data_IF_197497965517
#
_entry.id   IF_197497965517
#
_cell.length_a   1.000
_cell.length_b   1.000
_cell.length_c   1.000
_cell.angle_alpha   90.00
_cell.angle_beta   90.00
_cell.angle_gamma   90.00
#
_symmetry.space_group_name_H-M   'P 1'
#
loop_
_entity.id
_entity.type
_entity.pdbx_description
1 polymer ?
#
# COMPACT_ATOMS: atom_id res chain seq x y z
N UNK A 1 -32.57 -20.63 21.60
CA UNK A 1 -31.44 -18.95 21.36
C UNK A 1 -30.88 -19.92 20.31
N UNK A 2 -31.16 -19.54 18.74
CA UNK A 2 -30.17 -19.85 17.87
C UNK A 2 -28.90 -19.56 18.37
N UNK A 3 -27.80 -20.34 17.86
CA UNK A 3 -26.45 -19.59 17.99
C UNK A 3 -26.09 -18.40 17.44
N UNK A 4 -25.74 -17.36 17.47
CA UNK A 4 -25.12 -16.23 16.84
C UNK A 4 -24.45 -16.79 15.29
N UNK A 5 -24.63 -16.33 14.27
CA UNK A 5 -24.61 -16.69 13.04
C UNK A 5 -22.58 -16.51 12.87
N UNK A 6 -22.28 -17.91 13.05
CA UNK A 6 -21.22 -18.49 13.86
C UNK A 6 -20.40 -18.11 11.92
N UNK A 7 -19.69 -16.89 11.80
CA UNK A 7 -18.84 -16.74 10.63
C UNK A 7 -18.31 -17.97 10.76
N UNK A 8 -17.79 -18.54 9.48
CA UNK A 8 -16.68 -19.53 9.44
C UNK A 8 -15.70 -19.06 9.63
N UNK A 9 -14.87 -19.47 10.60
CA UNK A 9 -13.18 -19.70 10.88
C UNK A 9 -12.55 -19.36 9.46
N UNK A 10 -13.29 -20.76 8.48
CA UNK A 10 -12.56 -20.82 7.37
C UNK A 10 -13.01 -19.87 6.67
N UNK A 11 -13.94 -19.10 6.11
CA UNK A 11 -13.88 -17.57 5.70
C UNK A 11 -13.35 -16.42 5.95
N UNK A 12 -13.22 -16.45 7.45
CA UNK A 12 -12.15 -15.31 7.61
C UNK A 12 -10.76 -15.59 7.11
N UNK A 13 -10.42 -16.91 7.31
CA UNK A 13 -9.07 -17.38 7.12
C UNK A 13 -8.82 -17.10 5.64
N UNK A 14 -9.78 -17.54 4.62
CA UNK A 14 -9.45 -17.33 3.10
C UNK A 14 -9.87 -16.04 2.79
N UNK A 15 -10.83 -14.81 3.27
CA UNK A 15 -10.46 -13.40 3.56
C UNK A 15 -9.18 -13.01 3.47
N UNK A 16 -8.59 -13.29 4.53
CA UNK A 16 -7.52 -12.66 5.09
C UNK A 16 -6.16 -13.58 4.17
N UNK A 17 -6.24 -14.75 3.94
CA UNK A 17 -5.20 -14.89 3.21
C UNK A 17 -4.97 -14.23 1.40
N UNK A 18 -6.35 -14.37 0.60
CA UNK A 18 -6.18 -13.92 -0.47
C UNK A 18 -5.70 -11.92 0.04
N UNK A 19 -6.58 -11.43 0.77
CA UNK A 19 -6.14 -10.02 0.96
C UNK A 19 -4.17 -9.85 0.98
N UNK A 20 -3.79 -10.54 1.90
CA UNK A 20 -2.58 -10.63 2.55
C UNK A 20 -1.74 -10.76 1.37
N UNK A 21 -2.21 -11.79 0.48
CA UNK A 21 -1.49 -12.73 -0.45
C UNK A 21 -1.21 -12.01 -1.83
N UNK A 22 -2.48 -10.67 -1.94
CA UNK A 22 -2.89 -10.13 -3.23
C UNK A 22 -1.67 -9.43 -3.57
N UNK A 23 -1.08 -9.29 -4.91
CA UNK A 23 0.36 -8.66 -5.22
C UNK A 23 -0.47 -8.05 -6.94
N UNK A 24 -0.26 -6.49 -7.31
CA UNK A 24 -0.57 -6.46 -8.53
C UNK A 24 0.25 -7.26 -9.77
N UNK A 25 -0.09 -8.15 -10.51
CA UNK A 25 0.96 -9.06 -11.77
C UNK A 25 0.99 -7.54 -12.74
N UNK A 26 2.05 -8.23 -13.31
CA UNK A 26 2.53 -7.48 -14.77
C UNK A 26 1.99 -7.47 -15.90
N UNK A 27 0.43 -8.10 -15.94
CA UNK A 27 -0.58 -8.02 -16.79
C UNK A 27 -1.82 -6.94 -16.30
N UNK A 28 -1.95 -6.71 -15.08
CA UNK A 28 -3.00 -6.13 -14.41
C UNK A 28 -2.61 -4.38 -14.52
N UNK A 29 -3.58 -3.59 -14.94
CA UNK A 29 -3.60 -2.07 -15.15
C UNK A 29 -3.59 -1.69 -13.35
N UNK A 30 -3.68 -0.47 -13.56
CA UNK A 30 -3.61 0.48 -12.13
C UNK A 30 -4.84 0.42 -11.61
N UNK A 31 -5.52 0.70 -12.04
CA UNK A 31 -7.46 0.53 -12.16
C UNK A 31 -7.98 -1.02 -11.67
N UNK A 32 -7.40 -1.86 -12.47
CA UNK A 32 -7.53 -3.09 -12.15
C UNK A 32 -7.23 -3.42 -10.86
N UNK A 33 -5.65 -3.18 -10.98
CA UNK A 33 -5.27 -3.60 -9.35
C UNK A 33 -6.03 -2.93 -8.35
N UNK A 34 -6.70 -1.69 -8.26
CA UNK A 34 -7.33 -0.83 -6.94
C UNK A 34 -8.68 -1.49 -6.98
N UNK A 35 -9.25 -1.77 -8.02
CA UNK A 35 -10.38 -2.17 -7.72
C UNK A 35 -10.43 -4.20 -7.22
N UNK A 36 -9.07 -4.95 -7.89
CA UNK A 36 -9.48 -6.19 -7.39
C UNK A 36 -9.08 -6.14 -5.65
N UNK A 37 -8.30 -5.17 -5.15
CA UNK A 37 -7.34 -4.32 -3.86
C UNK A 37 -8.97 -4.49 -2.99
N UNK A 38 -9.76 -4.10 -3.27
CA UNK A 38 -10.94 -3.31 -2.79
C UNK A 38 -11.80 -4.49 -3.00
N UNK A 39 -12.04 -5.02 -3.37
CA UNK A 39 -12.72 -6.49 -3.86
C UNK A 39 -12.27 -7.23 -2.86
N UNK A 40 -10.94 -7.46 -2.37
CA UNK A 40 -10.37 -8.57 -1.31
C UNK A 40 -10.81 -7.66 0.14
N UNK A 41 -10.70 -6.20 0.27
CA UNK A 41 -10.44 -5.78 0.95
C UNK A 41 -11.70 -5.73 1.98
N UNK A 42 -12.64 -5.46 1.26
CA UNK A 42 -14.28 -5.37 1.86
C UNK A 42 -14.90 -6.68 2.61
N UNK A 43 -14.81 -8.05 2.09
CA UNK A 43 -15.00 -8.85 2.72
C UNK A 43 -14.26 -9.01 3.89
N UNK A 44 -12.99 -9.07 4.19
CA UNK A 44 -11.72 -9.25 4.34
C UNK A 44 -12.23 -8.11 6.16
N UNK A 45 -12.50 -7.28 5.97
CA UNK A 45 -12.85 -5.91 6.98
C UNK A 45 -14.15 -6.08 7.28
N UNK A 46 -15.52 -6.91 6.99
CA UNK A 46 -16.95 -7.43 7.07
C UNK A 46 -16.77 -8.64 8.45
N UNK A 47 -15.84 -9.56 7.71
CA UNK A 47 -15.70 -10.60 8.79
C UNK A 47 -14.37 -10.06 10.35
N UNK A 48 -14.48 -8.65 10.24
CA UNK A 48 -13.51 -8.27 11.61
C UNK A 48 -12.21 -8.24 11.36
N UNK A 49 -12.05 -8.52 10.22
CA UNK A 49 -10.15 -7.90 9.59
C UNK A 49 -9.78 -6.72 10.01
N UNK A 50 -8.45 -6.70 10.62
CA UNK A 50 -8.53 -4.95 10.67
C UNK A 50 -6.41 -4.69 10.32
N UNK A 51 -6.85 -3.66 9.45
CA UNK A 51 -5.53 -3.25 8.94
C UNK A 51 -5.11 -1.96 9.82
N UNK A 52 -3.74 -1.95 10.30
CA UNK A 52 -2.99 -0.65 10.71
C UNK A 52 -3.71 -0.44 12.14
N UNK A 53 -4.49 -1.39 13.16
CA UNK A 53 -5.22 -1.14 14.62
C UNK A 53 -4.17 -1.72 15.80
N UNK A 54 -2.64 -1.92 14.95
CA UNK A 54 -2.02 -1.61 16.23
C UNK A 54 -2.35 -0.86 17.31
N UNK A 55 -1.84 -0.64 18.67
CA UNK A 55 -2.15 1.02 19.61
C UNK A 55 -1.28 1.46 19.42
N UNK A 56 -0.05 1.25 19.33
CA UNK A 56 0.87 2.25 18.96
C UNK A 56 1.03 2.76 17.31
N UNK A 57 0.40 2.25 16.49
CA UNK A 57 0.16 2.54 15.54
C UNK A 57 -1.08 4.13 15.53
N UNK A 58 -1.88 3.60 16.13
CA UNK A 58 -3.26 4.29 16.48
C UNK A 58 -2.46 5.38 16.96
N UNK A 59 -2.09 5.45 18.22
CA UNK A 59 -0.84 6.52 18.68
C UNK A 59 -0.79 7.84 18.39
N UNK A 60 0.07 7.30 16.95
CA UNK A 60 1.07 8.47 15.81
C UNK A 60 0.05 8.92 15.44
N UNK A 61 -1.49 8.48 15.06
CA UNK A 61 -2.44 9.04 13.86
C UNK A 61 -3.37 9.94 14.86
N UNK A 62 -3.09 9.84 16.71
CA UNK A 62 -3.95 11.39 17.53
C UNK A 62 -3.28 11.88 17.39
N UNK A 63 -3.83 13.18 16.99
CA UNK A 63 -3.76 14.30 17.12
C UNK A 63 -4.47 14.88 18.38
N UNK A 64 -3.64 14.28 19.42
CA UNK A 64 -4.36 14.56 20.67
C UNK A 64 -3.24 16.11 21.45
N UNK A 65 -3.99 16.72 22.28
CA UNK A 65 -2.90 18.22 22.81
C UNK A 65 -2.41 17.62 23.94
N UNK A 66 -3.53 16.93 24.20
CA UNK A 66 -2.85 15.94 25.50
C UNK A 66 -2.42 14.86 25.85
N UNK A 67 -0.93 13.71 25.13
CA UNK A 67 -0.92 12.49 25.19
C UNK A 67 -1.76 11.65 26.57
N UNK A 68 -1.60 12.10 27.86
CA UNK A 68 -2.02 11.31 28.73
C UNK A 68 -3.81 11.56 28.90
N UNK A 69 -4.58 12.65 28.13
CA UNK A 69 -6.15 12.63 27.83
C UNK A 69 -6.47 12.36 26.33
N UNK A 70 -6.16 11.05 25.47
CA UNK A 70 -6.71 10.86 24.61
C UNK A 70 -8.53 10.82 24.63
N UNK A 71 -9.30 11.44 24.16
CA UNK A 71 -10.91 11.27 23.94
C UNK A 71 -10.80 10.01 23.01
N UNK A 72 -11.90 9.25 23.50
CA UNK A 72 -12.52 8.18 22.50
C UNK A 72 -12.89 8.68 21.25
N UNK A 73 -12.92 10.35 21.02
CA UNK A 73 -13.67 10.67 19.79
C UNK A 73 -11.77 10.79 18.71
N UNK A 74 -11.27 11.20 19.67
CA UNK A 74 -9.52 11.24 19.01
C UNK A 74 -9.02 10.17 18.95
N UNK A 75 -9.51 9.03 19.24
CA UNK A 75 -8.53 7.67 19.47
C UNK A 75 -9.47 6.97 17.64
N UNK A 76 -10.97 7.04 17.77
CA UNK A 76 -11.44 6.99 16.42
C UNK A 76 -10.85 7.78 15.60
N UNK A 77 -10.74 9.06 15.50
CA UNK A 77 -10.37 9.18 14.49
C UNK A 77 -8.81 9.07 14.12
N UNK A 78 -7.83 8.61 15.00
CA UNK A 78 -7.06 8.46 14.78
C UNK A 78 -6.64 6.49 14.32
N UNK A 79 -7.61 5.90 14.53
CA UNK A 79 -7.89 4.65 13.98
C UNK A 79 -8.17 5.08 12.09
N UNK A 80 -9.33 5.95 12.44
CA UNK A 80 -9.73 6.35 10.69
C UNK A 80 -8.35 6.45 9.81
N UNK A 81 -7.78 7.36 10.33
CA UNK A 81 -6.34 7.71 9.95
C UNK A 81 -5.32 6.91 9.52
N UNK A 82 -4.64 6.26 10.68
CA UNK A 82 -3.81 5.10 10.54
C UNK A 82 -4.67 4.00 9.95
N UNK A 83 -5.57 3.35 9.31
CA UNK A 83 -6.24 2.86 8.70
C UNK A 83 -6.04 3.46 7.12
N UNK A 84 -6.44 3.98 6.95
CA UNK A 84 -6.34 4.93 5.51
C UNK A 84 -4.77 5.02 4.94
N UNK A 85 -4.21 5.18 5.73
CA UNK A 85 -2.70 5.34 5.64
C UNK A 85 -1.90 4.23 5.29
N UNK A 86 -2.62 2.75 5.86
CA UNK A 86 -2.01 1.65 6.06
C UNK A 86 -2.28 1.07 5.17
N UNK A 87 -3.12 1.53 4.60
CA UNK A 87 -4.24 0.81 3.09
C UNK A 87 -2.92 1.03 2.00
N UNK A 88 -3.23 2.59 1.79
CA UNK A 88 -2.13 3.35 0.72
C UNK A 88 -0.48 2.82 0.94
N UNK A 89 0.10 2.52 1.89
CA UNK A 89 0.88 1.68 2.29
C UNK A 89 1.22 0.14 1.59
N UNK A 90 0.07 -0.03 1.66
CA UNK A 90 -0.21 -1.71 1.76
C UNK A 90 -0.34 -1.83 -0.39
N UNK A 91 -1.14 -1.05 -0.38
CA UNK A 91 -1.29 -0.62 -1.80
C UNK A 91 0.26 -0.47 -2.72
N UNK A 92 1.00 0.24 -2.20
CA UNK A 92 2.44 0.90 -2.81
C UNK A 92 3.29 -0.61 -2.59
N UNK A 93 3.28 -1.11 -1.54
CA UNK A 93 3.70 -2.04 -1.03
C UNK A 93 3.66 -3.56 -2.04
N UNK A 94 2.23 -3.78 -2.42
CA UNK A 94 2.09 -4.96 -3.05
C UNK A 94 1.83 -4.68 -4.68
N UNK A 95 2.11 -3.53 -5.08
CA UNK A 95 2.41 -3.17 -6.60
C UNK A 95 3.34 -3.62 -7.03
N UNK A 96 3.32 -3.97 -8.74
CA UNK A 96 4.33 -4.96 -9.04
C UNK A 96 5.70 -4.06 -9.03
N UNK A 97 6.64 -5.26 -8.73
CA UNK A 97 7.66 -4.69 -8.43
C UNK A 97 8.70 -4.57 -9.46
N UNK A 98 8.32 -4.46 -10.56
CA UNK A 98 9.05 -4.16 -11.67
C UNK A 98 8.76 -2.78 -12.58
N UNK A 99 7.51 -2.79 -12.11
CA UNK A 99 7.20 -1.41 -12.48
C UNK A 99 7.02 -0.32 -11.81
N UNK A 100 7.46 -0.80 -10.18
CA UNK A 100 7.38 0.11 -9.28
C UNK A 100 8.32 0.20 -8.07
N UNK A 101 8.95 -0.73 -8.53
CA UNK A 101 10.61 -1.43 -8.09
C UNK A 101 11.40 0.08 -7.67
N UNK A 102 11.22 1.03 -8.33
CA UNK A 102 12.41 2.34 -7.58
C UNK A 102 11.88 3.68 -6.60
N UNK A 103 10.27 3.78 -7.22
CA UNK A 103 9.18 3.99 -6.52
C UNK A 103 9.58 3.51 -4.93
N UNK A 104 9.10 2.38 -4.73
CA UNK A 104 9.43 1.34 -3.38
C UNK A 104 10.99 2.08 -2.62
N UNK A 105 11.66 2.15 -3.81
CA UNK A 105 13.25 2.28 -3.11
C UNK A 105 13.19 3.81 -2.33
N UNK A 106 12.74 4.74 -3.22
CA UNK A 106 13.09 6.36 -3.48
C UNK A 106 12.16 6.54 -1.82
N UNK A 107 10.70 5.94 -2.06
CA UNK A 107 9.93 5.95 -1.06
C UNK A 107 11.09 5.30 0.32
N UNK A 108 11.43 4.72 0.63
CA UNK A 108 11.97 3.93 1.94
C UNK A 108 13.91 5.25 1.69
N UNK A 109 14.01 5.55 0.77
CA UNK A 109 15.05 6.32 0.76
C UNK A 109 14.91 7.97 1.80
N UNK A 110 13.55 8.66 1.11
CA UNK A 110 13.26 10.22 1.49
C UNK A 110 12.93 9.89 3.01
N UNK A 111 12.15 8.89 3.49
CA UNK A 111 11.78 8.05 5.00
C UNK A 111 13.47 8.31 5.27
N UNK A 112 14.51 7.85 4.91
CA UNK A 112 15.69 7.56 5.57
C UNK A 112 16.24 8.51 5.56
N UNK A 113 15.64 9.81 5.37
CA UNK A 113 16.04 11.41 5.22
C UNK A 113 15.21 12.35 5.67
N UNK A 114 14.97 11.87 6.81
CA UNK A 114 13.45 12.23 7.52
C UNK A 114 12.76 13.30 7.04
N UNK A 115 12.33 12.71 5.32
CA UNK A 115 11.08 13.45 4.40
C UNK A 115 9.95 12.33 4.55
N UNK A 116 9.01 12.10 5.13
CA UNK A 116 7.90 11.85 4.79
C UNK A 116 7.43 11.74 3.34
N UNK A 117 7.40 11.08 2.48
CA UNK A 117 6.78 10.70 1.74
C UNK A 117 6.10 9.57 0.88
N UNK A 118 5.23 9.09 2.42
CA UNK A 118 4.39 8.04 1.86
C UNK A 118 2.85 8.18 1.80
N UNK A 119 2.09 7.90 1.00
CA UNK A 119 0.90 8.27 0.91
C UNK A 119 -0.01 8.19 2.47
N UNK A 120 -0.91 9.16 2.48
CA UNK A 120 -1.75 8.75 3.82
C UNK A 120 -3.33 8.27 3.22
N UNK A 121 -3.39 8.43 2.34
CA UNK A 121 -4.96 7.87 2.05
C UNK A 121 -4.39 7.05 0.90
N UNK A 122 -5.45 5.61 0.63
CA UNK A 122 -5.41 4.87 -0.39
C UNK A 122 -5.45 5.58 -1.89
N UNK A 123 -6.37 6.80 -1.88
CA UNK A 123 -6.91 7.35 -3.07
C UNK A 123 -4.81 8.11 -3.55
N UNK A 124 -4.56 8.75 -3.08
CA UNK A 124 -3.02 9.00 -2.98
C UNK A 124 -1.90 8.25 -3.40
N UNK A 125 -2.65 7.44 -2.84
CA UNK A 125 -1.16 5.71 -3.15
C UNK A 125 -1.51 6.08 -4.60
N UNK A 126 -2.89 5.34 -4.77
CA UNK A 126 -3.17 5.29 -6.36
C UNK A 126 -3.04 6.07 -7.40
N UNK A 127 -3.15 7.47 -7.07
CA UNK A 127 -2.87 8.62 -7.78
C UNK A 127 -1.22 8.54 -8.08
N UNK A 128 -0.15 8.38 -6.51
CA UNK A 128 0.97 8.12 -6.85
C UNK A 128 1.61 6.44 -7.87
N UNK A 129 0.99 5.79 -8.26
CA UNK A 129 1.20 4.22 -9.22
C UNK A 129 0.73 4.94 -10.22
N UNK A 130 -0.50 5.95 -10.49
CA UNK A 130 -0.62 6.41 -12.11
C UNK A 130 0.00 7.00 -12.45
N UNK A 131 0.49 8.41 -11.80
CA UNK A 131 1.63 9.34 -12.01
C UNK A 131 2.94 9.15 -12.25
N UNK A 132 3.30 8.34 -11.39
CA UNK A 132 4.77 7.49 -11.71
C UNK A 132 5.50 7.30 -13.07
N UNK A 133 6.33 8.20 -12.69
CA UNK A 133 7.48 7.58 -14.16
C UNK A 133 8.83 7.23 -14.00
N UNK A 134 9.06 6.03 -14.41
CA UNK A 134 10.27 5.54 -13.82
C UNK A 134 11.58 5.78 -14.20
N UNK A 135 12.45 7.01 -13.70
CA UNK A 135 13.53 7.60 -14.21
C UNK A 135 14.32 6.42 -15.07
N UNK A 136 14.68 5.23 -14.87
CA UNK A 136 15.16 3.97 -15.05
C UNK A 136 14.82 3.50 -16.77
N UNK A 137 13.93 3.80 -17.15
CA UNK A 137 13.39 3.12 -18.32
C UNK A 137 13.32 3.75 -19.53
N UNK A 138 13.64 5.72 -19.36
CA UNK A 138 14.95 6.02 -20.26
C UNK A 138 15.91 5.64 -20.39
N UNK A 139 16.94 5.73 -19.54
CA UNK A 139 18.58 5.47 -19.04
C UNK A 139 18.95 4.27 -20.03
N UNK A 140 18.01 3.20 -19.56
CA UNK A 140 18.04 1.66 -20.20
C UNK A 140 18.02 1.89 -21.80
N UNK A 141 17.04 2.86 -22.88
CA UNK A 141 16.97 3.04 -23.81
C UNK A 141 17.78 4.04 -24.77
N UNK A 142 18.73 4.77 -23.75
CA UNK A 142 19.84 5.33 -24.64
C UNK A 142 21.10 4.75 -24.74
N UNK A 143 21.28 3.45 -23.60
CA UNK A 143 22.33 2.87 -23.37
C UNK A 143 22.71 1.37 -24.30
N UNK A 144 21.06 1.08 -25.02
CA UNK A 144 21.15 0.30 -25.89
C UNK A 144 21.63 0.59 -26.85
N UNK A 145 20.93 1.70 -27.59
CA UNK A 145 20.98 2.82 -28.59
C UNK A 145 22.38 3.00 -29.06
N UNK A 146 24.01 3.11 -27.80
CA UNK A 146 25.02 3.23 -27.79
C UNK A 146 26.03 2.31 -27.61
N UNK A 147 25.23 1.09 -27.14
CA UNK A 147 26.31 -0.21 -27.24
C UNK A 147 26.52 -0.79 -28.66
N UNK A 148 26.10 -0.40 -29.68
CA UNK A 148 25.98 -1.27 -30.97
C UNK A 148 26.49 -0.37 -31.91
N UNK A 149 27.73 0.72 -31.83
CA UNK A 149 28.73 1.29 -32.72
C UNK A 149 29.84 0.88 -31.96
N UNK A 150 30.18 -0.50 -31.31
CA UNK A 150 31.60 -0.56 -30.64
C UNK A 150 32.24 -2.10 -31.15
N UNK A 151 32.07 -2.69 -32.12
CA UNK A 151 32.98 -4.23 -32.30
C UNK A 151 32.41 -3.41 -33.80
N UNK A 152 33.65 -3.68 -34.48
CA UNK A 152 34.17 -3.05 -35.90
C UNK A 152 34.60 -2.57 -36.36
N UNK A 153 36.66 -2.34 -36.24
CA UNK A 153 37.33 -2.36 -36.17
C UNK A 153 38.63 -2.84 -36.22
N UNK A 154 39.09 -3.16 -36.98
CA UNK A 154 40.12 -4.41 -37.23
C UNK A 154 40.58 -5.70 -37.00
#
# INVERSE_FOLDING_TARGET
MEPPDRFSIFEFLDAEYRFFSFRQTRDMSNAEYLETFQRYFEPYEQLGGNLGLGDKIIEGFVDAEDPDAITAAEWEAGKAKAREHHLGHWLIRNSDPHRYGSLRADLKNFHARGINKYPETLIQAYEMLVNYVDPNRGRNQQERSTGRRRCGGR
#
